data_IF_223652869082
#
_entry.id   IF_223652869082
#
_cell.length_a   1.000
_cell.length_b   1.000
_cell.length_c   1.000
_cell.angle_alpha   90.00
_cell.angle_beta   90.00
_cell.angle_gamma   90.00
#
_symmetry.space_group_name_H-M   'P 1'
#
loop_
_entity.id
_entity.type
_entity.pdbx_description
1 polymer ?
#
# COMPACT_ATOMS: atom_id res chain seq x y z
N UNK A 1 -3.20 7.38 -27.25
CA UNK A 1 -2.63 6.40 -26.68
C UNK A 1 -2.59 5.95 -25.04
N UNK A 2 -3.13 4.33 -25.46
CA UNK A 2 -3.32 3.84 -24.00
C UNK A 2 -2.67 4.00 -22.94
N UNK A 3 -2.74 4.45 -22.23
CA UNK A 3 -1.97 4.78 -20.71
C UNK A 3 -1.57 3.29 -20.17
N UNK A 4 -0.27 2.86 -19.66
CA UNK A 4 -0.08 1.46 -19.06
C UNK A 4 -1.16 1.11 -18.04
N UNK A 5 -1.72 0.44 -18.43
CA UNK A 5 -2.83 -0.09 -16.91
C UNK A 5 -2.02 -0.48 -15.84
N UNK A 6 -2.29 -0.58 -14.81
CA UNK A 6 -2.14 -1.97 -13.53
C UNK A 6 -2.54 -3.02 -13.69
N UNK A 7 -2.36 -3.51 -13.16
CA UNK A 7 -2.52 -4.84 -12.93
C UNK A 7 -3.97 -5.33 -11.66
N UNK A 8 -4.94 -5.82 -11.88
CA UNK A 8 -5.76 -6.05 -10.58
C UNK A 8 -5.39 -6.77 -10.15
N UNK A 9 -5.47 -6.71 -8.77
CA UNK A 9 -4.64 -8.21 -7.41
C UNK A 9 -5.64 -8.01 -6.62
N UNK A 10 -6.36 -9.27 -6.88
CA UNK A 10 -7.42 -9.29 -5.43
C UNK A 10 -7.24 -9.46 -3.97
N UNK A 11 -8.14 -8.61 -3.09
CA UNK A 11 -7.37 -8.87 -1.80
C UNK A 11 -6.98 -10.37 -1.31
N UNK A 12 -7.58 -10.77 -1.56
CA UNK A 12 -7.33 -12.59 -0.61
C UNK A 12 -6.10 -13.13 -1.35
N UNK A 13 -5.53 -12.78 -2.24
CA UNK A 13 -4.24 -13.18 -2.83
C UNK A 13 -3.25 -12.31 -2.45
N UNK A 14 -3.69 -10.93 -2.14
CA UNK A 14 -2.38 -10.56 -1.62
C UNK A 14 -2.36 -10.41 -0.31
N UNK A 15 -3.43 -10.67 0.71
CA UNK A 15 -3.09 -11.63 2.00
C UNK A 15 -2.64 -12.86 2.12
N UNK A 16 -2.96 -13.81 1.42
CA UNK A 16 -2.68 -15.12 1.45
C UNK A 16 -0.64 -15.20 0.80
N UNK A 17 -0.46 -14.57 0.06
CA UNK A 17 0.99 -14.27 -0.26
C UNK A 17 2.06 -13.51 0.71
N UNK A 18 1.28 -12.82 1.11
CA UNK A 18 1.95 -11.77 2.48
C UNK A 18 1.93 -13.15 3.37
N UNK A 19 0.88 -13.42 4.08
CA UNK A 19 1.29 -14.54 4.61
C UNK A 19 2.02 -15.29 4.68
N UNK A 20 1.98 -16.01 3.04
CA UNK A 20 2.99 -17.11 3.15
C UNK A 20 4.12 -16.80 2.87
N UNK A 21 4.72 -15.63 2.45
CA UNK A 21 5.66 -15.01 2.46
C UNK A 21 6.52 -14.52 3.58
N UNK A 22 5.90 -14.38 4.56
CA UNK A 22 6.20 -13.61 5.89
C UNK A 22 6.17 -11.61 5.49
N UNK A 23 5.14 -11.10 4.79
CA UNK A 23 5.14 -9.87 4.60
C UNK A 23 5.66 -9.40 3.52
N UNK A 24 7.28 -9.89 2.83
CA UNK A 24 8.29 -10.02 1.55
C UNK A 24 6.78 -9.60 0.70
N UNK A 25 5.94 -10.43 0.36
CA UNK A 25 4.94 -10.09 -0.88
C UNK A 25 4.19 -8.81 -0.58
N UNK A 26 3.75 -8.59 0.43
CA UNK A 26 3.03 -7.16 1.08
C UNK A 26 4.09 -6.22 0.59
N UNK A 27 5.36 -6.05 0.97
CA UNK A 27 6.70 -5.13 0.67
C UNK A 27 6.34 -4.73 -0.72
N UNK A 28 6.80 -6.22 -1.68
CA UNK A 28 6.87 -5.57 -3.53
C UNK A 28 5.17 -5.48 -3.91
N UNK A 29 4.33 -6.07 -2.98
CA UNK A 29 3.28 -5.14 -3.60
C UNK A 29 2.71 -4.02 -3.56
N UNK A 30 3.74 -3.49 -2.15
CA UNK A 30 3.68 -1.83 -2.42
C UNK A 30 4.64 -1.13 -3.36
N UNK A 31 5.43 -1.72 -3.60
CA UNK A 31 6.45 -1.38 -4.65
C UNK A 31 5.76 -1.14 -6.06
N UNK A 32 5.51 -2.44 -6.15
CA UNK A 32 4.64 -2.26 -8.02
C UNK A 32 3.45 -1.25 -7.76
N UNK A 33 2.77 -1.27 -7.25
CA UNK A 33 1.51 -0.71 -7.24
C UNK A 33 2.04 1.04 -7.61
N UNK A 34 2.77 1.53 -6.39
CA UNK A 34 3.29 3.04 -7.15
C UNK A 34 3.83 3.17 -8.47
N UNK A 35 5.09 1.62 -8.68
CA UNK A 35 5.19 2.00 -10.04
C UNK A 35 4.08 1.84 -11.16
N UNK A 36 3.01 1.57 -10.82
CA UNK A 36 2.32 1.68 -11.61
C UNK A 36 1.53 2.49 -12.00
N UNK A 37 0.94 3.05 -10.94
CA UNK A 37 0.55 4.42 -10.76
C UNK A 37 1.34 5.84 -10.81
N UNK A 38 2.40 5.62 -11.01
CA UNK A 38 3.29 6.36 -11.51
C UNK A 38 3.26 6.46 -13.12
N UNK A 39 3.76 5.60 -14.08
CA UNK A 39 3.15 5.01 -14.73
C UNK A 39 1.93 5.71 -15.79
N UNK A 40 0.84 5.18 -14.79
CA UNK A 40 -0.37 5.86 -15.24
C UNK A 40 -0.60 6.97 -15.21
N UNK A 41 -0.16 7.92 -14.50
CA UNK A 41 -0.27 9.09 -13.94
C UNK A 41 0.90 10.20 -15.01
N UNK A 42 1.55 9.46 -15.19
CA UNK A 42 2.70 10.26 -15.59
C UNK A 42 3.75 10.93 -14.66
N UNK A 43 3.12 10.77 -13.23
CA UNK A 43 3.80 11.48 -12.41
C UNK A 43 3.34 11.01 -10.67
N UNK A 44 4.72 10.92 -10.17
CA UNK A 44 4.66 10.14 -8.77
C UNK A 44 5.73 10.00 -8.01
N UNK A 45 5.86 8.85 -7.44
CA UNK A 45 6.97 8.23 -6.17
C UNK A 45 7.19 7.29 -7.04
N UNK A 46 8.43 6.88 -6.98
CA UNK A 46 8.78 5.40 -7.57
C UNK A 46 8.90 4.35 -6.46
N UNK A 47 8.09 3.31 -6.51
CA UNK A 47 8.46 2.32 -5.35
C UNK A 47 9.76 2.41 -4.66
N UNK A 48 10.74 2.66 -5.05
CA UNK A 48 12.18 2.49 -4.57
C UNK A 48 12.20 3.62 -3.41
N UNK A 49 11.27 4.65 -3.85
CA UNK A 49 11.72 5.96 -3.03
C UNK A 49 10.64 5.85 -1.61
N UNK A 50 9.45 5.10 -2.04
CA UNK A 50 8.56 4.24 -1.12
C UNK A 50 9.21 3.45 0.32
N UNK A 51 9.49 2.49 -0.63
CA UNK A 51 10.32 1.40 0.49
C UNK A 51 11.74 1.30 1.07
N UNK A 52 12.82 2.40 0.09
CA UNK A 52 14.25 2.32 0.49
C UNK A 52 14.17 3.08 1.97
N UNK A 53 13.63 4.35 2.41
CA UNK A 53 13.61 4.74 3.96
C UNK A 53 13.31 3.40 4.94
N UNK A 54 12.26 2.61 4.38
CA UNK A 54 11.80 2.03 5.58
C UNK A 54 12.82 0.75 5.58
N UNK A 55 13.68 0.09 4.64
CA UNK A 55 14.59 -0.73 4.41
C UNK A 55 15.57 -0.40 4.96
N UNK A 56 15.99 0.91 5.06
CA UNK A 56 17.10 1.38 5.42
C UNK A 56 17.19 2.36 7.07
N UNK A 57 16.15 2.65 7.24
CA UNK A 57 15.72 3.24 8.63
C UNK A 57 14.94 2.41 9.42
N UNK A 58 14.65 1.35 9.26
CA UNK A 58 13.99 0.07 10.07
C UNK A 58 14.91 -0.96 10.10
N UNK A 59 14.71 -1.48 8.61
CA UNK A 59 14.84 -3.52 8.72
C UNK A 59 16.87 -3.69 9.01
N UNK A 60 17.76 -2.24 8.60
CA UNK A 60 19.35 -2.19 8.48
C UNK A 60 19.15 -2.28 10.47
N UNK A 61 18.71 -0.84 10.86
CA UNK A 61 18.67 -1.10 12.27
C UNK A 61 18.77 -1.54 13.13
N UNK A 62 17.46 -2.40 12.35
CA UNK A 62 16.93 -3.48 13.61
C UNK A 62 17.97 -4.55 13.45
N UNK A 63 18.13 -5.24 12.31
CA UNK A 63 18.94 -6.25 12.15
C UNK A 63 20.19 -6.19 12.79
N UNK A 64 21.07 -4.77 12.39
CA UNK A 64 22.09 -4.14 13.45
C UNK A 64 22.16 -5.00 14.87
N UNK A 65 20.98 -4.11 15.34
CA UNK A 65 21.00 -4.10 16.42
C UNK A 65 20.73 -5.53 17.34
N UNK A 66 20.50 -6.37 16.42
CA UNK A 66 20.27 -7.68 16.82
C UNK A 66 21.25 -8.95 17.14
N UNK A 67 21.87 -8.42 15.71
CA UNK A 67 23.63 -9.42 15.14
C UNK A 67 24.12 -8.16 15.56
N UNK A 68 24.78 -7.63 16.54
CA UNK A 68 25.64 -6.88 16.56
C UNK A 68 25.35 -5.95 17.93
N UNK A 69 26.39 -6.90 18.49
CA UNK A 69 26.40 -6.16 20.50
C UNK A 69 27.35 -4.77 20.28
N UNK A 70 27.82 -4.56 19.62
CA UNK A 70 28.62 -2.98 19.53
C UNK A 70 27.86 -1.98 19.35
N UNK A 71 26.53 -2.21 18.15
CA UNK A 71 25.59 -1.17 18.27
C UNK A 71 25.05 -0.54 19.57
N UNK A 72 25.04 1.22 19.22
CA UNK A 72 24.72 1.87 20.65
C UNK A 72 23.10 1.71 20.62
N UNK A 73 22.46 1.77 21.63
CA UNK A 73 20.74 1.69 21.98
C UNK A 73 19.96 2.83 21.23
N UNK A 74 20.53 3.93 21.03
CA UNK A 74 20.43 5.12 20.66
C UNK A 74 19.86 4.93 19.11
N UNK A 75 20.74 4.01 18.27
CA UNK A 75 20.95 3.81 16.73
C UNK A 75 19.13 3.07 16.50
N UNK A 76 18.68 2.23 17.72
CA UNK A 76 17.45 2.32 17.46
C UNK A 76 16.48 3.36 17.06
N UNK A 77 16.76 4.74 17.62
CA UNK A 77 16.06 5.80 17.19
C UNK A 77 15.67 6.06 15.25
N UNK A 78 16.58 5.76 14.68
CA UNK A 78 16.58 5.80 13.39
C UNK A 78 15.25 4.97 13.12
N UNK A 79 15.15 4.39 13.71
CA UNK A 79 13.64 3.33 13.11
C UNK A 79 12.62 4.44 13.25
N UNK A 80 12.39 5.57 13.85
CA UNK A 80 11.26 6.16 14.06
C UNK A 80 11.04 7.47 13.12
N UNK A 81 12.18 7.51 12.17
CA UNK A 81 12.49 8.50 11.06
C UNK A 81 11.83 7.00 10.16
N UNK A 82 12.42 6.07 9.94
CA UNK A 82 11.70 5.22 8.60
C UNK A 82 9.88 4.48 9.07
N UNK A 83 9.70 4.50 10.36
CA UNK A 83 8.10 4.92 10.42
C UNK A 83 7.37 6.07 10.11
N UNK A 84 7.42 7.02 10.49
CA UNK A 84 7.30 8.34 9.99
C UNK A 84 7.36 8.18 8.01
N UNK A 85 8.42 8.28 7.87
CA UNK A 85 8.26 8.11 6.14
C UNK A 85 7.20 6.71 6.07
N UNK A 86 6.92 5.56 6.52
CA UNK A 86 6.12 4.71 6.00
C UNK A 86 4.32 4.99 5.80
N UNK A 87 4.41 6.09 6.97
CA UNK A 87 3.27 6.96 7.73
C UNK A 87 3.11 7.68 6.28
N UNK A 88 3.46 8.80 5.60
CA UNK A 88 3.58 9.51 4.84
C UNK A 88 3.36 8.70 3.22
N UNK A 89 4.09 8.17 2.85
CA UNK A 89 4.26 6.93 1.93
C UNK A 89 2.78 6.38 1.54
N UNK A 90 1.69 5.77 2.50
CA UNK A 90 0.74 4.99 2.88
C UNK A 90 -0.09 7.12 2.93
N UNK A 91 0.02 7.24 3.09
CA UNK A 91 -0.96 8.46 3.47
C UNK A 91 -1.16 9.20 1.68
N UNK A 92 0.03 9.45 1.22
CA UNK A 92 0.00 9.50 -0.19
C UNK A 92 -0.41 8.84 -1.13
N UNK A 93 -0.35 7.71 -0.68
CA UNK A 93 -1.01 6.48 -1.57
C UNK A 93 -2.60 6.25 -1.60
N UNK A 94 -2.66 6.57 -0.60
CA UNK A 94 -4.28 6.77 -0.24
C UNK A 94 -4.47 7.85 -1.12
N UNK A 95 -4.66 9.11 -0.69
CA UNK A 95 -4.71 10.41 -1.59
C UNK A 95 -5.22 10.24 -3.60
N UNK A 96 -3.33 9.25 -3.18
CA UNK A 96 -3.45 8.48 -5.12
C UNK A 96 -4.84 8.32 -5.43
N UNK A 97 -4.75 6.77 -4.48
CA UNK A 97 -6.22 6.15 -4.75
C UNK A 97 -7.49 7.11 -5.29
N UNK A 98 -8.06 7.50 -4.31
CA UNK A 98 -8.97 8.77 -4.14
C UNK A 98 -8.96 9.50 -5.14
N UNK A 99 -8.21 9.94 -5.85
CA UNK A 99 -7.65 10.73 -6.79
C UNK A 99 -8.37 10.34 -8.32
N UNK A 100 -7.95 8.91 -8.19
CA UNK A 100 -7.93 8.14 -9.17
C UNK A 100 -10.12 8.28 -9.35
N UNK A 101 -10.36 7.56 -8.44
CA UNK A 101 -11.38 7.50 -8.07
C UNK A 101 -12.29 9.00 -8.45
N UNK A 102 -12.16 9.94 -8.33
CA UNK A 102 -12.49 11.02 -8.28
C UNK A 102 -12.31 11.45 -9.93
N UNK A 103 -11.13 11.27 -10.45
CA UNK A 103 -11.37 11.33 -11.94
C UNK A 103 -12.17 11.24 -12.59
N UNK A 104 -12.20 9.61 -12.21
CA UNK A 104 -13.29 8.93 -13.14
C UNK A 104 -14.34 8.55 -12.73
N UNK A 105 -15.32 9.84 -11.98
CA UNK A 105 -16.13 10.68 -11.90
C UNK A 105 -17.12 9.64 -10.31
N UNK A 106 -16.03 8.55 -10.01
CA UNK A 106 -16.53 8.10 -8.58
C UNK A 106 -16.41 8.61 -7.45
N UNK A 107 -17.21 8.23 -6.49
CA UNK A 107 -16.98 8.17 -4.84
C UNK A 107 -15.65 7.87 -4.35
N UNK A 108 -15.05 8.68 -3.26
CA UNK A 108 -13.63 8.70 -2.98
C UNK A 108 -13.88 7.46 -1.61
N UNK A 109 -13.24 5.72 -1.86
CA UNK A 109 -13.41 5.32 -1.35
C UNK A 109 -12.32 5.12 0.32
N UNK A 110 -11.60 5.55 0.08
CA UNK A 110 -10.36 5.55 1.37
C UNK A 110 -10.94 7.19 2.63
N UNK A 111 -10.96 6.93 3.35
CA UNK A 111 -10.84 7.99 4.48
C UNK A 111 -9.44 8.07 4.85
N UNK A 112 -8.90 9.08 4.53
CA UNK A 112 -7.60 8.65 5.00
C UNK A 112 -7.02 9.08 6.09
N UNK A 113 -7.87 9.98 6.69
CA UNK A 113 -7.29 10.01 8.17
C UNK A 113 -7.44 8.74 9.27
N UNK A 114 -7.81 7.80 8.71
CA UNK A 114 -7.94 6.34 9.35
C UNK A 114 -7.13 5.89 9.75
N UNK A 115 -5.75 6.41 8.90
CA UNK A 115 -4.51 5.65 8.95
C UNK A 115 -3.68 5.83 10.48
N UNK A 116 -4.29 7.35 11.10
CA UNK A 116 -3.91 7.12 12.32
C UNK A 116 -4.45 6.83 13.68
N UNK A 117 -5.89 6.18 12.97
CA UNK A 117 -6.11 5.18 13.94
C UNK A 117 -5.48 3.79 14.36
N UNK A 118 -5.58 3.19 15.46
CA UNK A 118 -4.88 2.10 15.69
C UNK A 118 -5.92 1.25 15.40
N UNK A 119 -5.76 0.31 14.43
CA UNK A 119 -6.46 -0.87 14.09
C UNK A 119 -7.79 -0.31 12.95
N UNK A 120 -7.73 0.79 12.89
CA UNK A 120 -8.52 1.14 11.35
C UNK A 120 -7.72 1.65 10.07
N UNK A 121 -5.96 1.44 10.39
CA UNK A 121 -4.99 2.00 9.28
C UNK A 121 -5.08 0.56 8.92
N UNK A 122 -5.02 -0.76 9.15
CA UNK A 122 -5.05 -1.74 8.66
C UNK A 122 -6.24 -1.99 7.65
N UNK A 123 -7.64 -1.37 8.18
CA UNK A 123 -8.77 -1.74 7.92
C UNK A 123 -8.53 -0.96 6.30
N UNK A 124 -7.97 0.57 6.38
CA UNK A 124 -7.43 1.40 4.87
C UNK A 124 -6.92 0.80 4.52
N UNK A 125 -5.75 0.02 4.38
CA UNK A 125 -5.06 -0.64 4.02
C UNK A 125 -5.49 -2.22 2.84
N UNK A 126 -6.19 -2.42 3.65
CA UNK A 126 -6.60 -3.68 2.72
C UNK A 126 -7.98 -2.97 2.11
N UNK A 127 -8.74 -2.20 2.42
CA UNK A 127 -9.74 -1.35 1.22
C UNK A 127 -8.71 -0.72 0.18
N UNK A 128 -7.39 -0.01 0.49
CA UNK A 128 -6.91 0.63 -0.50
C UNK A 128 -6.70 -0.85 -1.41
N UNK A 129 -6.33 -1.74 -1.23
CA UNK A 129 -5.81 -2.88 -1.78
C UNK A 129 -7.21 -3.61 -2.83
N UNK A 130 -8.68 -3.43 -2.39
CA UNK A 130 -9.64 -3.70 -3.11
C UNK A 130 -9.58 -2.73 -4.15
N UNK A 131 -10.01 -1.75 -3.77
CA UNK A 131 -10.52 -0.24 -3.88
C UNK A 131 -9.54 0.07 -5.45
N UNK A 132 -7.95 -0.53 -5.17
CA UNK A 132 -7.27 -0.36 -6.27
C UNK A 132 -7.16 -1.41 -7.17
N UNK A 133 -7.30 -2.55 -7.10
CA UNK A 133 -7.58 -3.70 -7.61
C UNK A 133 -9.26 -3.49 -8.52
N UNK A 134 -10.18 -3.12 -7.78
CA UNK A 134 -11.52 -3.23 -8.47
C UNK A 134 -11.46 -1.84 -9.56
N UNK A 135 -10.83 -0.47 -9.07
CA UNK A 135 -10.07 0.12 -10.68
C UNK A 135 -9.43 -0.29 -11.68
N UNK A 136 -8.69 -1.04 -11.58
CA UNK A 136 -7.77 -1.51 -12.46
C UNK A 136 -8.84 -2.50 -13.39
N UNK A 137 -9.61 -3.68 -12.70
CA UNK A 137 -10.30 -4.22 -13.12
C UNK A 137 -11.47 -3.45 -14.48
N UNK A 138 -11.83 -2.60 -13.77
CA UNK A 138 -12.76 -1.89 -14.28
C UNK A 138 -12.37 -1.37 -15.32
N UNK A 139 -11.24 -0.21 -15.38
CA UNK A 139 -10.00 -0.09 -16.58
C UNK A 139 -10.19 -0.85 -17.64
N UNK A 140 -9.88 -2.06 -17.05
CA UNK A 140 -9.86 -3.19 -18.23
C UNK A 140 -10.66 -3.50 -18.74
N UNK A 141 -12.23 -3.88 -18.01
CA UNK A 141 -13.63 -4.02 -18.64
C UNK A 141 -13.42 -5.12 -18.19
N UNK A 142 -12.55 -6.01 -17.08
CA UNK A 142 -12.67 -7.14 -16.46
C UNK A 142 -13.20 -7.60 -15.12
N UNK A 143 -14.00 -8.15 -14.83
CA UNK A 143 -14.91 -8.58 -13.85
C UNK A 143 -13.70 -9.45 -12.63
N UNK A 144 -13.65 -8.57 -11.64
CA UNK A 144 -12.68 -9.34 -10.75
C UNK A 144 -13.48 -9.90 -9.12
N UNK A 145 -13.93 -11.13 -9.16
CA UNK A 145 -14.59 -11.73 -7.73
C UNK A 145 -13.71 -11.46 -6.63
N UNK A 146 -13.29 -11.00 -5.64
CA UNK A 146 -13.15 -10.62 -4.31
C UNK A 146 -13.89 -10.96 -3.05
N UNK A 147 -13.80 -12.84 -2.98
CA UNK A 147 -14.29 -12.83 -2.02
C UNK A 147 -14.45 -12.26 -0.86
N UNK A 148 -13.25 -12.36 -0.29
CA UNK A 148 -13.08 -11.84 1.37
C UNK A 148 -13.39 -10.33 1.16
N UNK A 149 -13.58 -9.15 -0.03
CA UNK A 149 -14.27 -7.93 0.24
C UNK A 149 -15.50 -8.22 -0.05
N UNK A 150 -16.15 -9.26 -0.86
CA UNK A 150 -17.89 -9.30 -0.59
C UNK A 150 -18.15 -10.02 -0.04
N UNK A 151 -17.82 -10.48 1.03
CA UNK A 151 -18.15 -11.45 2.32
C UNK A 151 -17.83 -10.48 3.61
N UNK A 152 -17.02 -8.96 3.53
CA UNK A 152 -16.89 -8.21 4.69
C UNK A 152 -17.31 -6.69 4.08
N UNK A 153 -18.54 -6.46 4.32
CA UNK A 153 -18.94 -5.25 4.11
C UNK A 153 -18.43 -3.56 4.35
N UNK A 154 -17.40 -4.07 5.43
CA UNK A 154 -16.56 -3.00 5.89
C UNK A 154 -15.28 -2.63 4.76
N UNK A 155 -14.81 -3.51 4.16
CA UNK A 155 -13.95 -3.54 3.33
C UNK A 155 -14.51 -3.17 1.39
N UNK A 156 -15.80 -3.47 1.57
CA UNK A 156 -16.50 -3.11 0.06
C UNK A 156 -17.51 -1.99 0.31
N UNK A 157 -17.61 -1.70 0.89
CA UNK A 157 -18.59 -0.55 1.25
C UNK A 157 -18.15 0.75 0.80
N UNK A 158 -18.16 1.69 -0.18
CA UNK A 158 -18.17 2.56 -0.76
C UNK A 158 -19.05 3.38 -0.12
N UNK A 159 -18.83 4.00 1.13
CA UNK A 159 -19.91 4.82 1.63
C UNK A 159 -19.96 6.06 1.66
#
# INVERSE_FOLDING_TARGET
>A
MSEPLGKPRPLWRVILLSVATLMLYYGWYKWIIQEELRRYNGFGWSGTLSLAPFVLGVAVPQALWIFDPDVPGWFGWFSLLGIVWIYIVQFKLYRTVNTLYRQAGMKEPLVVWWIFVPGLNLIVGLRQIHFLSQFWAREQGMIVKDALAENLPFLSANA
#
